data_IF_039250302513
#
_entry.id   IF_039250302513
#
_cell.length_a   1.000
_cell.length_b   1.000
_cell.length_c   1.000
_cell.angle_alpha   90.00
_cell.angle_beta   90.00
_cell.angle_gamma   90.00
#
_symmetry.space_group_name_H-M   'P 1'
#
loop_
_entity.id
_entity.type
_entity.pdbx_description
1 polymer ?
#
# COMPACT_ATOMS: atom_id res chain seq x y z
N UNK A 1 77.47 -59.94 20.76
CA UNK A 1 77.29 -58.89 21.72
C UNK A 1 76.14 -58.25 20.30
N UNK A 2 74.93 -57.56 20.33
CA UNK A 2 74.08 -56.98 20.87
C UNK A 2 74.07 -56.08 20.90
N UNK A 3 72.61 -55.18 20.33
CA UNK A 3 71.62 -55.54 19.81
C UNK A 3 70.47 -54.30 19.46
N UNK A 4 69.83 -54.66 18.06
CA UNK A 4 68.04 -54.81 18.36
C UNK A 4 67.41 -53.25 18.16
N UNK A 5 66.51 -53.04 17.55
CA UNK A 5 65.45 -52.42 16.96
C UNK A 5 65.47 -51.06 18.43
N UNK A 6 64.07 -50.17 18.04
CA UNK A 6 62.76 -50.45 17.44
C UNK A 6 62.39 -48.52 16.78
N UNK A 7 60.87 -49.42 16.27
CA UNK A 7 59.86 -47.87 15.73
C UNK A 7 59.23 -46.77 17.21
N UNK A 8 58.89 -46.00 16.96
CA UNK A 8 57.62 -45.81 16.22
C UNK A 8 57.37 -43.93 16.02
N UNK A 9 56.21 -43.65 15.60
CA UNK A 9 55.92 -42.40 15.17
C UNK A 9 54.85 -41.47 15.78
N UNK A 10 53.88 -40.34 15.83
CA UNK A 10 54.17 -38.93 15.85
C UNK A 10 53.01 -38.55 16.39
N UNK A 11 53.18 -37.04 16.98
CA UNK A 11 52.07 -36.15 17.41
C UNK A 11 52.42 -34.65 17.35
N UNK A 12 51.87 -33.82 16.04
CA UNK A 12 51.61 -32.73 16.26
C UNK A 12 51.81 -31.22 17.35
N UNK A 13 51.95 -30.28 16.63
CA UNK A 13 51.05 -28.53 17.52
C UNK A 13 51.31 -27.13 16.70
N UNK A 14 50.92 -26.41 16.38
CA UNK A 14 50.35 -25.19 16.29
C UNK A 14 50.89 -23.98 17.18
N UNK A 15 51.08 -22.40 16.84
CA UNK A 15 50.59 -22.00 15.86
C UNK A 15 51.48 -20.94 15.75
N UNK A 16 51.57 -19.58 15.96
CA UNK A 16 50.66 -18.34 15.01
C UNK A 16 51.26 -17.41 13.93
N UNK A 17 50.91 -16.74 13.71
CA UNK A 17 50.59 -15.17 13.00
C UNK A 17 51.53 -14.08 12.58
N UNK A 18 51.32 -13.44 11.70
CA UNK A 18 51.82 -12.12 11.16
C UNK A 18 51.29 -11.86 9.39
N UNK A 19 50.23 -11.01 9.72
CA UNK A 19 49.07 -10.14 8.32
C UNK A 19 50.37 -9.92 7.39
N UNK A 20 49.71 -9.51 6.01
CA UNK A 20 49.92 -8.27 5.01
C UNK A 20 48.96 -8.76 3.89
N UNK A 21 47.64 -7.91 3.53
CA UNK A 21 46.89 -7.99 2.63
C UNK A 21 47.66 -7.16 1.03
N UNK A 22 47.13 -7.79 -0.08
CA UNK A 22 47.05 -6.87 -1.02
C UNK A 22 45.94 -6.93 -1.89
N UNK A 23 45.20 -6.58 -2.29
CA UNK A 23 43.97 -6.67 -3.04
C UNK A 23 43.43 -7.01 -4.89
N UNK A 24 42.94 -8.35 -5.03
CA UNK A 24 42.47 -8.61 -6.36
C UNK A 24 41.18 -8.76 -6.80
N UNK A 25 40.87 -8.50 -8.15
CA UNK A 25 39.73 -8.55 -8.86
C UNK A 25 38.27 -8.72 -8.25
N UNK A 26 37.74 -7.47 -8.49
CA UNK A 26 36.15 -6.99 -9.08
C UNK A 26 35.58 -8.90 -9.15
N UNK A 27 34.67 -9.08 -8.00
CA UNK A 27 33.58 -9.61 -7.82
C UNK A 27 31.89 -9.33 -8.28
N UNK A 28 31.15 -9.59 -9.08
CA UNK A 28 29.81 -9.46 -9.07
C UNK A 28 29.08 -9.89 -8.06
N UNK A 29 28.64 -8.91 -6.81
CA UNK A 29 27.70 -9.36 -6.27
C UNK A 29 26.39 -9.13 -6.57
N UNK A 30 25.95 -10.79 -7.16
CA UNK A 30 24.62 -10.81 -7.03
C UNK A 30 24.06 -10.85 -5.84
N UNK A 31 22.78 -10.01 -5.30
CA UNK A 31 22.17 -9.89 -4.42
C UNK A 31 21.12 -11.22 -4.21
N UNK A 32 21.10 -12.01 -3.05
CA UNK A 32 20.91 -12.78 -2.50
C UNK A 32 18.85 -12.97 -2.45
N UNK A 33 18.53 -13.91 -3.43
CA UNK A 33 16.95 -14.39 -3.27
C UNK A 33 16.54 -13.81 -1.60
N UNK A 34 15.01 -13.65 -1.58
CA UNK A 34 14.78 -13.88 -0.59
C UNK A 34 14.29 -15.36 -0.27
N UNK A 35 15.29 -16.26 0.47
CA UNK A 35 15.16 -17.80 1.03
C UNK A 35 13.40 -17.73 1.31
N UNK A 36 13.39 -18.88 0.51
CA UNK A 36 12.14 -19.73 0.72
C UNK A 36 12.69 -20.91 2.01
N UNK A 37 12.26 -20.85 3.06
CA UNK A 37 12.54 -21.98 4.13
C UNK A 37 12.04 -23.00 3.67
N UNK A 38 12.60 -24.38 3.81
CA UNK A 38 12.08 -25.63 3.72
C UNK A 38 11.39 -26.27 4.53
N UNK A 39 10.24 -26.87 4.11
CA UNK A 39 9.03 -27.35 5.01
C UNK A 39 9.30 -28.52 4.82
N UNK A 40 9.71 -29.44 6.33
CA UNK A 40 10.24 -30.84 6.53
C UNK A 40 9.03 -30.99 6.96
N UNK A 41 8.52 -32.56 6.36
CA UNK A 41 7.51 -33.27 5.43
C UNK A 41 7.16 -33.89 7.51
N UNK A 42 5.89 -33.95 7.59
CA UNK A 42 5.02 -34.70 8.24
C UNK A 42 4.95 -34.50 9.96
N UNK A 43 3.64 -33.82 10.06
CA UNK A 43 3.28 -33.82 11.45
C UNK A 43 1.24 -34.08 11.45
N UNK A 44 0.57 -34.75 11.44
CA UNK A 44 -0.64 -34.40 11.36
C UNK A 44 -1.50 -33.63 12.08
N UNK A 45 -1.27 -32.25 12.28
CA UNK A 45 -1.76 -31.71 13.18
C UNK A 45 -2.98 -31.49 13.20
N UNK A 46 -3.92 -31.87 14.51
CA UNK A 46 -5.36 -31.94 14.95
C UNK A 46 -5.98 -30.55 14.56
N UNK A 47 -6.92 -30.74 13.95
CA UNK A 47 -7.62 -29.57 13.01
C UNK A 47 -8.02 -28.88 14.29
N UNK A 48 -7.99 -27.76 14.00
CA UNK A 48 -8.97 -26.95 15.53
C UNK A 48 -10.73 -26.80 14.71
N UNK A 49 -11.88 -26.58 15.21
CA UNK A 49 -12.97 -26.44 14.49
C UNK A 49 -13.04 -25.57 13.74
N UNK A 50 -13.71 -25.58 12.63
CA UNK A 50 -13.93 -24.49 11.43
C UNK A 50 -14.36 -23.42 12.30
N UNK A 51 -14.71 -22.52 12.53
CA UNK A 51 -15.07 -20.82 12.45
C UNK A 51 -15.84 -20.57 11.00
N UNK A 52 -17.33 -20.71 10.72
CA UNK A 52 -17.58 -20.27 9.85
C UNK A 52 -17.04 -19.59 8.84
N UNK A 53 -16.70 -19.77 7.58
CA UNK A 53 -15.88 -18.65 6.48
C UNK A 53 -16.67 -17.72 6.42
N UNK A 54 -17.67 -17.39 6.68
CA UNK A 54 -18.68 -16.56 6.96
C UNK A 54 -18.76 -15.30 7.97
N UNK A 55 -17.59 -15.95 9.51
CA UNK A 55 -17.62 -14.60 10.63
C UNK A 55 -16.18 -14.30 10.13
N UNK A 56 -15.08 -15.04 9.86
CA UNK A 56 -14.04 -14.58 9.42
C UNK A 56 -14.10 -13.48 8.07
N UNK A 57 -14.58 -13.60 7.06
CA UNK A 57 -15.55 -13.24 5.87
C UNK A 57 -15.81 -11.37 6.41
N UNK A 58 -16.90 -11.46 7.16
CA UNK A 58 -17.39 -10.46 8.13
C UNK A 58 -16.66 -9.61 8.64
N UNK A 59 -15.95 -10.26 9.22
CA UNK A 59 -14.91 -9.89 10.13
C UNK A 59 -13.54 -9.17 9.54
N UNK A 60 -13.12 -9.53 8.23
CA UNK A 60 -12.50 -8.70 7.36
C UNK A 60 -12.66 -8.06 6.83
N UNK A 61 -14.46 -7.71 6.66
CA UNK A 61 -15.25 -6.80 6.00
C UNK A 61 -14.98 -5.74 6.66
N UNK A 62 -15.57 -5.56 8.29
CA UNK A 62 -15.79 -4.89 9.04
C UNK A 62 -14.34 -4.66 9.18
N UNK A 63 -13.08 -5.03 9.51
CA UNK A 63 -11.98 -4.43 9.66
C UNK A 63 -11.62 -3.57 8.54
N UNK A 64 -11.46 -4.28 7.27
CA UNK A 64 -11.37 -3.04 5.72
C UNK A 64 -12.14 -2.09 6.07
N UNK A 65 -13.57 -2.03 6.35
CA UNK A 65 -13.96 -0.54 6.28
C UNK A 65 -13.44 0.02 7.19
N UNK A 66 -13.60 -0.27 8.56
CA UNK A 66 -12.63 0.39 9.73
C UNK A 66 -11.30 0.76 9.33
N UNK A 67 -10.64 0.16 8.55
CA UNK A 67 -8.94 0.70 8.31
C UNK A 67 -9.00 1.53 7.51
N UNK A 68 -9.66 1.42 6.62
CA UNK A 68 -10.04 2.21 5.21
C UNK A 68 -10.70 4.02 5.91
N UNK A 69 -11.49 3.96 6.44
CA UNK A 69 -11.75 5.49 7.01
C UNK A 69 -10.32 5.73 7.66
N UNK A 70 -9.71 5.12 8.49
CA UNK A 70 -8.84 5.82 9.33
C UNK A 70 -7.51 6.04 7.97
N UNK A 71 -7.59 4.87 6.73
CA UNK A 71 -6.69 5.63 5.85
C UNK A 71 -7.05 6.76 5.20
N UNK A 72 -8.16 6.76 4.82
CA UNK A 72 -8.69 8.28 4.11
C UNK A 72 -8.20 9.74 4.99
N UNK A 73 -8.65 9.15 6.14
CA UNK A 73 -8.46 10.28 6.87
C UNK A 73 -6.76 10.74 7.61
N UNK A 74 -5.98 9.55 7.35
CA UNK A 74 -4.67 9.80 7.77
C UNK A 74 -4.19 10.93 6.56
N UNK A 75 -4.82 10.19 5.16
CA UNK A 75 -3.75 10.97 4.14
C UNK A 75 -4.42 12.01 4.00
N UNK A 76 -5.99 12.57 4.46
CA UNK A 76 -6.33 13.86 4.27
C UNK A 76 -5.71 14.80 5.34
N UNK A 77 -5.16 14.20 6.44
CA UNK A 77 -4.53 14.85 7.15
C UNK A 77 -3.18 15.18 6.92
N UNK A 78 -2.32 14.04 6.19
CA UNK A 78 -0.82 14.18 6.28
C UNK A 78 -0.65 15.03 4.90
N UNK A 79 -1.63 14.84 3.58
CA UNK A 79 -1.88 15.77 2.44
C UNK A 79 -1.92 17.49 3.05
N UNK A 80 -2.83 17.76 3.94
CA UNK A 80 -3.07 18.75 4.11
C UNK A 80 -1.55 19.36 5.47
N UNK A 81 -1.35 18.58 6.11
CA UNK A 81 0.39 18.74 6.74
C UNK A 81 1.31 19.18 5.43
N UNK A 82 1.32 18.30 4.40
CA UNK A 82 2.77 18.43 3.69
C UNK A 82 2.00 19.94 2.99
N UNK A 83 1.04 20.75 2.66
CA UNK A 83 0.63 21.46 1.99
C UNK A 83 0.64 22.93 2.80
N UNK A 84 1.98 23.36 2.52
CA UNK A 84 2.29 24.80 2.82
C UNK A 84 3.15 25.69 1.70
N UNK A 85 3.28 27.15 1.92
CA UNK A 85 3.98 28.20 1.39
C UNK A 85 5.25 27.70 0.79
N UNK A 86 6.12 27.19 -0.32
CA UNK A 86 7.36 26.66 -0.14
C UNK A 86 7.64 25.44 -0.16
N UNK A 87 6.97 24.11 -0.66
CA UNK A 87 6.96 23.19 0.21
C UNK A 87 7.92 22.70 -0.84
N UNK A 88 9.19 22.15 -0.65
CA UNK A 88 10.14 21.29 -1.25
C UNK A 88 9.71 19.77 -1.97
N UNK A 89 8.39 19.02 -1.32
CA UNK A 89 8.06 17.73 -1.84
C UNK A 89 6.15 18.31 -1.81
N UNK A 90 6.33 17.86 -3.40
CA UNK A 90 4.62 18.01 -3.43
C UNK A 90 3.61 17.14 -2.67
N UNK A 91 2.47 17.47 -2.15
CA UNK A 91 1.94 17.19 -0.79
C UNK A 91 1.49 15.55 -1.29
N UNK A 92 0.98 15.10 -1.97
CA UNK A 92 0.71 14.04 -2.48
C UNK A 92 2.16 12.63 -2.27
N UNK A 93 3.20 13.42 -2.13
CA UNK A 93 4.44 12.31 -1.86
C UNK A 93 3.94 12.25 -0.37
N UNK A 94 3.51 12.48 0.27
CA UNK A 94 3.87 12.23 1.72
C UNK A 94 2.54 11.15 2.19
N UNK A 95 1.57 11.28 1.59
CA UNK A 95 0.98 10.19 1.71
C UNK A 95 1.50 8.85 1.05
N UNK A 96 1.80 9.20 -0.11
CA UNK A 96 3.16 7.68 -0.50
C UNK A 96 4.30 6.93 0.39
N UNK A 97 4.43 8.06 0.73
CA UNK A 97 5.49 7.88 2.21
C UNK A 97 4.93 7.12 3.22
N UNK A 98 3.99 8.00 3.54
CA UNK A 98 3.05 7.18 4.72
C UNK A 98 2.84 6.04 4.75
N UNK A 99 2.06 5.98 3.43
CA UNK A 99 1.41 3.98 3.51
C UNK A 99 2.28 2.95 3.00
N UNK A 100 3.37 3.89 2.64
CA UNK A 100 4.48 2.46 1.59
C UNK A 100 5.02 2.17 3.10
N UNK A 101 5.94 3.01 4.45
CA UNK A 101 5.87 2.71 5.26
C UNK A 101 4.54 1.75 6.52
N UNK A 102 4.14 1.97 6.51
CA UNK A 102 2.59 0.88 6.67
C UNK A 102 2.65 -0.08 6.56
N UNK A 103 2.85 -0.56 5.25
CA UNK A 103 2.39 -1.26 4.49
C UNK A 103 3.86 -2.14 4.53
N UNK A 104 5.15 -1.20 4.22
CA UNK A 104 6.29 -2.69 4.64
C UNK A 104 6.53 -2.90 5.75
N UNK A 105 6.52 -2.66 7.33
CA UNK A 105 5.98 -2.71 8.41
C UNK A 105 4.83 -4.12 8.18
N UNK A 106 3.81 -3.98 8.05
CA UNK A 106 2.68 -5.15 8.13
C UNK A 106 2.98 -5.58 6.57
N UNK A 107 3.15 -5.84 5.94
CA UNK A 107 4.46 -7.43 4.81
C UNK A 107 5.52 -7.86 6.02
N UNK A 108 6.63 -7.38 6.32
CA UNK A 108 7.35 -8.10 7.51
C UNK A 108 6.72 -8.43 8.57
N UNK A 109 5.73 -8.19 9.49
CA UNK A 109 4.83 -8.12 10.60
C UNK A 109 3.76 -9.36 10.15
N UNK A 110 3.59 -9.61 8.81
CA UNK A 110 2.36 -10.53 8.63
C UNK A 110 1.98 -11.98 9.10
N UNK A 111 3.10 -12.75 9.26
CA UNK A 111 3.06 -14.08 10.54
C UNK A 111 3.03 -13.75 11.65
N UNK A 112 2.91 -12.63 12.36
CA UNK A 112 3.13 -12.62 13.83
C UNK A 112 1.26 -11.89 13.76
N UNK A 113 1.15 -10.91 13.26
CA UNK A 113 -0.41 -10.24 12.38
C UNK A 113 -1.45 -11.69 12.47
N UNK A 114 -1.48 -12.42 11.40
CA UNK A 114 -2.03 -13.42 11.08
C UNK A 114 -2.03 -14.51 11.99
N UNK A 115 -1.29 -14.70 13.02
CA UNK A 115 -1.23 -15.15 14.51
C UNK A 115 -1.98 -15.05 15.01
N UNK A 116 -1.82 -13.29 15.80
CA UNK A 116 -3.24 -13.04 16.46
C UNK A 116 -4.23 -13.02 16.38
N UNK A 117 -4.34 -12.44 15.03
CA UNK A 117 -5.55 -12.60 14.14
C UNK A 117 -5.99 -12.58 13.00
N UNK A 118 -6.61 -13.25 12.24
CA UNK A 118 -6.03 -13.58 10.72
C UNK A 118 -6.68 -12.18 9.61
N UNK A 119 -7.57 -11.57 9.58
CA UNK A 119 -8.09 -10.36 9.38
C UNK A 119 -7.54 -9.09 9.66
N UNK A 120 -7.04 -9.44 10.89
CA UNK A 120 -6.00 -7.82 10.95
C UNK A 120 -4.55 -7.84 9.86
N UNK A 121 -4.28 -8.50 9.74
CA UNK A 121 -3.10 -8.29 8.31
C UNK A 121 -3.84 -8.06 6.82
N UNK A 122 -4.81 -7.87 6.79
CA UNK A 122 -5.59 -7.71 5.65
C UNK A 122 -6.39 -6.40 6.28
N UNK A 123 -6.63 -5.64 7.30
CA UNK A 123 -7.21 -4.88 7.49
C UNK A 123 -6.03 -3.77 8.23
N UNK A 124 -5.02 -3.53 7.95
CA UNK A 124 -3.36 -2.79 8.49
C UNK A 124 -3.34 -2.60 6.71
N UNK A 125 -3.35 -3.75 5.82
CA UNK A 125 -2.34 -3.51 4.62
C UNK A 125 -2.57 -3.18 3.73
N UNK A 126 -4.21 -4.07 3.56
CA UNK A 126 -5.42 -3.58 2.26
C UNK A 126 -5.82 -2.53 2.68
N UNK A 127 -6.66 -2.43 3.89
CA UNK A 127 -7.36 -1.60 4.45
C UNK A 127 -6.68 0.18 4.80
N UNK A 128 -5.51 0.30 5.63
CA UNK A 128 -5.27 0.91 5.83
C UNK A 128 -3.79 1.67 5.29
N UNK A 129 -3.10 0.96 5.25
CA UNK A 129 -2.05 1.13 4.09
C UNK A 129 -1.98 1.40 2.35
N UNK A 130 -3.07 0.48 2.04
CA UNK A 130 -3.88 0.60 1.10
C UNK A 130 -4.63 1.92 1.24
N UNK A 131 -4.85 2.29 1.39
CA UNK A 131 -6.28 3.73 1.58
C UNK A 131 -5.47 5.14 1.88
N UNK A 132 -4.23 5.21 2.23
CA UNK A 132 -3.34 6.21 2.76
C UNK A 132 -2.64 6.76 1.37
N UNK A 133 -2.14 5.46 0.59
CA UNK A 133 -1.78 5.58 -0.82
C UNK A 133 -2.87 5.58 -1.38
N UNK A 134 -2.43 6.72 -3.02
CA UNK A 134 -3.29 6.56 -4.30
C UNK A 134 -3.07 6.45 -6.01
N UNK A 135 -3.12 5.43 -6.47
CA UNK A 135 -2.26 5.81 -7.69
C UNK A 135 -3.23 6.39 -8.67
N UNK A 136 -4.59 6.66 -8.34
CA UNK A 136 -5.50 7.43 -9.39
C UNK A 136 -5.18 8.62 -9.16
N UNK A 137 -5.08 9.21 -7.81
CA UNK A 137 -4.69 11.28 -7.75
C UNK A 137 -3.53 10.84 -8.14
N UNK A 138 -2.63 10.02 -8.36
CA UNK A 138 -0.74 10.26 -8.89
C UNK A 138 -1.15 10.24 -10.38
N UNK A 139 -2.25 9.44 -10.57
CA UNK A 139 -1.91 9.55 -12.49
C UNK A 139 -2.65 11.29 -12.71
N UNK A 140 -3.77 11.96 -11.69
CA UNK A 140 -4.38 12.46 -12.33
C UNK A 140 -3.46 13.91 -12.36
N UNK A 141 -2.16 14.28 -10.92
CA UNK A 141 -1.59 15.29 -10.87
C UNK A 141 -0.48 15.02 -11.91
N UNK A 142 -0.06 13.74 -12.29
CA UNK A 142 0.82 14.05 -13.06
C UNK A 142 0.49 14.52 -14.86
N UNK A 143 -0.99 14.15 -14.82
CA UNK A 143 -1.81 15.24 -16.21
C UNK A 143 -1.94 16.05 -15.92
N UNK A 144 -1.90 16.75 -14.63
CA UNK A 144 -2.37 17.96 -14.29
C UNK A 144 -0.66 18.68 -14.84
N UNK A 145 0.32 18.00 -14.41
CA UNK A 145 1.66 18.59 -14.39
C UNK A 145 1.85 18.96 -16.18
N UNK A 146 1.96 17.69 -16.77
CA UNK A 146 2.37 17.72 -18.14
C UNK A 146 1.56 18.61 -19.23
N UNK A 147 -0.18 19.19 -18.94
CA UNK A 147 -0.95 19.09 -19.94
C UNK A 147 -0.93 20.95 -19.18
N UNK A 148 -0.34 21.68 -17.91
CA UNK A 148 0.05 22.96 -17.52
C UNK A 148 -1.64 23.43 -16.88
N UNK A 149 -2.25 22.27 -15.98
CA UNK A 149 -3.98 23.34 -15.66
C UNK A 149 -3.50 23.73 -14.67
N UNK A 150 -2.43 23.47 -14.00
CA UNK A 150 -1.87 24.50 -12.89
C UNK A 150 -1.50 26.28 -13.20
N UNK A 151 -1.61 26.51 -14.50
CA UNK A 151 -1.38 27.82 -15.12
C UNK A 151 -0.06 28.27 -14.79
N UNK A 152 1.26 27.94 -14.92
CA UNK A 152 2.26 28.18 -14.46
C UNK A 152 3.46 28.68 -14.98
N UNK A 153 4.06 29.99 -15.50
CA UNK A 153 4.70 30.11 -16.39
C UNK A 153 5.90 29.34 -17.36
N UNK A 154 5.52 28.10 -17.42
CA UNK A 154 6.46 27.29 -18.11
C UNK A 154 6.15 26.32 -19.12
N UNK A 155 6.92 26.25 -20.09
CA UNK A 155 6.65 26.23 -21.66
C UNK A 155 7.24 24.60 -21.57
N UNK A 156 6.14 24.35 -22.45
CA UNK A 156 6.19 22.72 -23.05
C UNK A 156 7.34 21.32 -22.42
N UNK A 157 9.04 21.86 -22.26
CA UNK A 157 9.69 20.86 -21.43
C UNK A 157 9.51 20.49 -20.07
N UNK A 158 9.66 21.95 -19.36
CA UNK A 158 9.44 21.77 -17.93
C UNK A 158 8.08 21.33 -17.58
N UNK A 159 6.90 21.45 -17.87
CA UNK A 159 6.04 20.95 -17.77
C UNK A 159 5.77 18.99 -18.09
N UNK A 160 6.84 18.27 -18.89
CA UNK A 160 7.14 17.08 -18.61
C UNK A 160 8.08 17.10 -17.91
N UNK A 161 9.35 17.58 -17.50
CA UNK A 161 10.13 17.41 -16.83
C UNK A 161 9.53 17.47 -15.24
N UNK A 162 8.43 18.36 -15.09
CA UNK A 162 7.48 18.17 -13.73
C UNK A 162 7.20 16.78 -13.43
N UNK A 163 6.01 16.53 -15.05
CA UNK A 163 5.34 15.14 -14.74
C UNK A 163 6.08 13.66 -14.39
N UNK A 164 7.65 14.05 -15.36
CA UNK A 164 8.51 13.05 -15.10
C UNK A 164 9.01 12.72 -13.54
N UNK A 165 9.72 14.02 -13.12
CA UNK A 165 9.75 14.28 -11.73
C UNK A 165 8.82 13.77 -10.65
N UNK A 166 7.63 14.24 -10.88
CA UNK A 166 6.66 13.14 -9.92
C UNK A 166 6.58 12.31 -9.83
N UNK A 167 6.37 11.77 -11.33
CA UNK A 167 6.73 9.91 -11.49
C UNK A 167 7.28 8.96 -10.75
N UNK A 168 9.36 9.69 -11.54
CA UNK A 168 10.25 8.95 -10.69
C UNK A 168 10.61 9.28 -8.90
N UNK A 169 10.60 10.73 -8.51
CA UNK A 169 9.80 10.85 -7.50
C UNK A 169 9.13 9.34 -6.59
N UNK A 170 7.96 9.59 -7.03
CA UNK A 170 6.39 9.08 -6.12
C UNK A 170 7.56 7.49 -6.30
N UNK A 171 7.33 7.01 -7.43
CA UNK A 171 7.78 5.06 -7.50
C UNK A 171 9.22 5.11 -6.36
N UNK A 172 10.37 5.89 -6.80
CA UNK A 172 11.10 5.70 -5.90
C UNK A 172 11.17 5.64 -4.40
N UNK A 173 10.35 7.26 -3.87
CA UNK A 173 10.02 6.79 -2.54
C UNK A 173 9.36 5.73 -2.37
N UNK A 174 8.27 5.48 -2.83
CA UNK A 174 7.20 4.66 -2.65
C UNK A 174 8.13 3.04 -2.53
N UNK A 175 9.14 2.62 -3.21
CA UNK A 175 9.60 1.62 -3.13
C UNK A 175 10.83 1.67 -1.88
N UNK A 176 11.53 3.30 -1.71
CA UNK A 176 12.52 3.40 -0.69
C UNK A 176 11.82 3.16 0.83
N UNK A 177 10.46 4.00 1.20
CA UNK A 177 9.57 3.94 2.34
C UNK A 177 9.26 2.10 2.27
N UNK A 178 8.64 1.76 1.63
CA UNK A 178 8.29 0.20 1.47
C UNK A 178 9.59 -0.57 2.02
N UNK A 179 10.87 -0.41 1.79
CA UNK A 179 12.07 -1.03 2.61
C UNK A 179 11.85 -0.57 4.14
N UNK A 180 12.21 0.81 4.32
CA UNK A 180 12.20 1.36 5.44
C UNK A 180 11.38 0.73 6.34
N UNK A 181 10.09 0.49 6.12
CA UNK A 181 8.77 0.23 6.88
C UNK A 181 9.00 -1.60 7.37
N UNK A 182 9.17 -2.34 6.18
CA UNK A 182 9.96 -3.52 6.52
C UNK A 182 11.31 -4.07 7.71
N UNK A 183 12.09 -2.56 7.62
CA UNK A 183 12.95 -2.63 8.79
C UNK A 183 12.35 -2.09 10.09
N UNK A 184 11.50 -1.55 9.79
CA UNK A 184 10.92 -0.77 11.18
C UNK A 184 9.98 -2.25 11.42
N UNK A 185 9.54 -2.51 10.64
CA UNK A 185 8.59 -4.07 11.15
C UNK A 185 9.23 -4.96 11.66
N UNK A 186 10.80 -5.38 11.86
CA UNK A 186 11.56 -6.30 12.12
C UNK A 186 11.96 -5.78 13.49
N UNK A 187 11.56 -4.04 13.75
CA UNK A 187 12.35 -3.65 14.96
C UNK A 187 11.48 -3.29 16.16
N UNK A 188 10.27 -3.16 15.80
CA UNK A 188 8.78 -3.01 15.93
C UNK A 188 8.69 -4.35 17.13
N UNK A 189 8.17 -3.72 18.49
CA UNK A 189 8.70 -4.65 19.56
C UNK A 189 7.67 -5.88 19.73
N UNK A 190 6.92 -6.32 19.01
CA UNK A 190 6.30 -7.51 19.08
C UNK A 190 6.72 -8.87 18.83
N UNK A 191 8.43 -8.65 18.34
CA UNK A 191 9.10 -9.92 18.24
C UNK A 191 9.97 -9.84 19.80
N UNK A 192 10.09 -8.62 20.24
CA UNK A 192 11.26 -8.40 21.52
C UNK A 192 10.31 -8.54 22.85
N UNK A 193 8.99 -8.11 23.06
CA UNK A 193 8.09 -8.07 24.09
C UNK A 193 7.90 -9.74 24.98
N UNK A 194 8.24 -9.54 26.43
CA UNK A 194 7.85 -11.13 26.68
C UNK A 194 6.42 -11.31 26.13
N UNK A 195 5.61 -10.61 25.62
CA UNK A 195 4.25 -10.86 25.69
C UNK A 195 4.23 -11.36 24.40
N UNK A 196 5.42 -11.36 23.21
CA UNK A 196 5.72 -12.01 22.26
C UNK A 196 5.52 -13.40 22.31
N UNK A 197 6.82 -13.92 23.62
CA UNK A 197 6.53 -15.35 23.82
C UNK A 197 5.47 -16.18 24.00
N UNK A 198 4.54 -15.12 24.65
CA UNK A 198 2.91 -15.09 25.12
C UNK A 198 2.27 -15.56 24.31
N UNK A 199 1.82 -13.98 23.07
CA UNK A 199 1.14 -14.01 21.92
C UNK A 199 1.79 -15.46 21.04
N UNK A 200 3.06 -15.96 20.93
CA UNK A 200 3.37 -17.41 20.16
C UNK A 200 3.08 -18.73 21.02
N UNK A 201 2.71 -18.46 22.12
CA UNK A 201 2.26 -19.95 22.79
C UNK A 201 1.17 -20.63 21.86
N UNK A 202 1.33 -22.10 21.55
CA UNK A 202 0.42 -22.73 20.49
C UNK A 202 -0.85 -22.60 21.00
N UNK A 203 -0.99 -22.52 23.04
CA UNK A 203 -2.04 -22.53 23.49
C UNK A 203 -2.76 -21.05 23.71
N UNK A 204 -1.84 -20.28 23.74
CA UNK A 204 -2.83 -18.78 23.22
C UNK A 204 -3.41 -18.63 21.80
N UNK A 205 -2.43 -19.17 20.70
CA UNK A 205 -2.41 -18.75 19.20
C UNK A 205 -4.18 -19.89 19.26
N UNK A 206 -4.48 -20.90 19.67
CA UNK A 206 -6.15 -21.54 19.36
C UNK A 206 -6.71 -20.76 20.01
N UNK A 207 -6.25 -20.27 21.19
CA UNK A 207 -7.58 -19.51 22.26
C UNK A 207 -7.52 -18.09 21.53
N UNK A 208 -6.72 -17.17 20.97
CA UNK A 208 -7.28 -15.82 20.55
C UNK A 208 -7.78 -15.99 19.33
N UNK A 209 -7.43 -16.98 18.09
CA UNK A 209 -8.28 -17.39 16.44
C UNK A 209 -9.22 -18.43 17.09
N UNK A 210 -9.81 -18.43 18.04
CA UNK A 210 -11.34 -18.77 18.54
C UNK A 210 -11.75 -17.98 19.53
N UNK A 211 -11.39 -17.07 19.79
CA UNK A 211 -11.87 -16.17 20.75
C UNK A 211 -13.38 -15.20 20.23
N UNK A 212 -14.14 -15.72 20.12
CA UNK A 212 -15.30 -15.14 20.27
C UNK A 212 -15.19 -13.50 20.69
N UNK A 213 -14.55 -12.88 21.33
CA UNK A 213 -13.95 -11.60 21.78
C UNK A 213 -14.14 -10.86 20.57
N UNK A 214 -12.45 -11.26 20.38
CA UNK A 214 -11.75 -10.87 19.07
C UNK A 214 -12.83 -10.22 17.97
N UNK A 215 -13.50 -11.78 17.50
CA UNK A 215 -14.73 -11.44 16.80
C UNK A 215 -15.60 -10.36 17.03
N UNK A 216 -16.38 -10.87 17.75
CA UNK A 216 -17.35 -9.24 18.51
C UNK A 216 -16.47 -7.96 17.95
N UNK A 217 -15.63 -7.32 18.91
CA UNK A 217 -14.79 -6.54 18.36
C UNK A 217 -14.49 -5.56 17.07
N UNK A 218 -13.81 -6.81 16.14
CA UNK A 218 -14.04 -6.81 15.00
C UNK A 218 -15.03 -6.42 14.10
N UNK A 219 -16.11 -7.34 14.56
CA UNK A 219 -17.64 -6.79 14.14
C UNK A 219 -17.82 -5.83 13.97
N UNK A 220 -18.05 -5.22 15.19
CA UNK A 220 -18.52 -3.87 15.97
C UNK A 220 -17.89 -2.88 15.45
N UNK A 221 -16.32 -2.77 15.16
CA UNK A 221 -15.68 -1.89 14.35
C UNK A 221 -15.93 -0.60 13.55
N UNK A 222 -16.12 -2.08 12.05
CA UNK A 222 -16.32 -1.19 10.89
C UNK A 222 -17.44 -0.62 10.87
N UNK A 223 -18.89 -1.47 11.03
CA UNK A 223 -20.37 -0.83 11.26
C UNK A 223 -20.09 0.59 12.14
N UNK A 224 -19.74 0.24 12.98
CA UNK A 224 -19.58 1.82 14.51
C UNK A 224 -19.41 2.93 14.02
N UNK A 225 -17.87 2.47 13.15
CA UNK A 225 -17.05 3.72 12.58
C UNK A 225 -17.72 4.60 10.92
N UNK A 226 -17.69 3.26 10.23
CA UNK A 226 -19.20 3.73 9.35
C UNK A 226 -20.51 4.80 8.96
N UNK A 227 -20.88 4.10 10.61
CA UNK A 227 -22.27 4.95 10.84
C UNK A 227 -21.49 6.02 11.29
N UNK A 228 -20.81 5.87 12.44
CA UNK A 228 -20.53 7.59 12.50
C UNK A 228 -19.94 8.42 11.64
N UNK A 229 -19.44 7.72 10.68
CA UNK A 229 -19.31 8.68 9.26
C UNK A 229 -20.28 8.85 8.65
N UNK A 230 -21.04 8.40 8.16
CA UNK A 230 -22.36 8.80 8.19
C UNK A 230 -23.38 9.64 9.04
N UNK A 231 -23.08 9.59 10.07
CA UNK A 231 -24.08 10.49 11.24
C UNK A 231 -23.22 12.36 10.99
N UNK A 232 -22.14 12.22 11.09
CA UNK A 232 -20.73 12.89 10.86
C UNK A 232 -21.08 13.40 9.51
N UNK A 233 -21.56 12.92 8.27
CA UNK A 233 -21.71 13.70 7.19
C UNK A 233 -23.06 14.22 6.86
N UNK A 234 -24.30 13.52 8.09
CA UNK A 234 -25.30 14.40 8.07
C UNK A 234 -25.68 15.64 8.97
N UNK A 235 -24.68 15.80 10.47
CA UNK A 235 -24.92 16.36 11.03
C UNK A 235 -23.67 17.94 10.99
N UNK A 236 -22.38 17.73 10.09
CA UNK A 236 -21.47 18.75 10.06
C UNK A 236 -21.84 18.98 8.43
N UNK A 237 -22.73 20.02 8.09
CA UNK A 237 -22.37 20.37 6.49
C UNK A 237 -21.38 21.04 5.72
N UNK A 238 -20.69 21.56 6.67
CA UNK A 238 -19.13 22.03 6.55
C UNK A 238 -18.34 21.40 6.02
N UNK A 239 -17.98 20.10 6.76
CA UNK A 239 -16.93 19.05 6.11
C UNK A 239 -17.15 17.81 5.49
N UNK A 240 -18.78 18.09 4.60
CA UNK A 240 -19.16 17.51 3.77
C UNK A 240 -18.36 16.80 2.47
N UNK A 241 -18.02 17.83 2.02
CA UNK A 241 -17.09 17.76 0.84
C UNK A 241 -15.61 17.34 0.80
N UNK A 242 -15.09 18.33 2.13
CA UNK A 242 -13.93 18.21 2.44
C UNK A 242 -13.07 16.67 3.09
N UNK A 243 -14.03 16.32 4.10
CA UNK A 243 -13.66 15.12 4.68
C UNK A 243 -14.74 14.29 5.38
N UNK A 244 -15.98 14.45 5.30
CA UNK A 244 -17.18 13.15 5.89
C UNK A 244 -17.94 12.43 4.39
N UNK A 245 -17.74 12.85 3.14
CA UNK A 245 -18.16 12.24 2.15
C UNK A 245 -16.90 11.31 2.11
N UNK A 246 -15.81 11.45 1.83
CA UNK A 246 -14.67 10.81 2.15
C UNK A 246 -14.65 9.85 2.67
N UNK A 247 -15.07 9.64 4.10
CA UNK A 247 -15.00 8.50 4.90
C UNK A 247 -16.17 7.55 4.61
N UNK A 248 -17.75 8.29 4.39
CA UNK A 248 -18.57 7.40 3.64
C UNK A 248 -18.35 6.38 2.05
N UNK A 249 -17.40 6.71 1.84
CA UNK A 249 -17.25 6.45 0.68
C UNK A 249 -16.06 5.64 0.49
N UNK A 250 -15.08 5.71 1.54
CA UNK A 250 -13.49 5.24 1.58
C UNK A 250 -14.33 3.33 1.67
N UNK A 251 -15.20 2.81 2.85
CA UNK A 251 -15.18 1.87 2.86
C UNK A 251 -15.39 0.96 0.77
N UNK A 252 -16.47 0.86 0.73
CA UNK A 252 -16.44 0.32 -0.52
C UNK A 252 -15.60 0.44 -1.76
N UNK A 253 -14.45 1.17 -1.92
CA UNK A 253 -13.68 1.79 -2.83
C UNK A 253 -12.30 0.35 -2.12
N UNK A 254 -12.20 0.37 -0.66
CA UNK A 254 -11.35 -0.88 0.07
C UNK A 254 -11.93 -1.96 -0.17
N UNK A 255 -12.56 -2.57 -0.49
CA UNK A 255 -13.62 -3.62 0.13
C UNK A 255 -13.51 -4.37 -1.55
N UNK A 256 -14.09 -3.18 -2.78
CA UNK A 256 -13.84 -3.86 -4.12
C UNK A 256 -12.53 -3.89 -4.79
N UNK A 257 -11.13 -2.94 -4.06
CA UNK A 257 -9.74 -3.24 -4.61
C UNK A 257 -9.52 -4.57 -3.35
N UNK A 258 -9.84 -4.87 -2.54
CA UNK A 258 -10.05 -6.36 -1.72
C UNK A 258 -10.76 -7.60 -2.57
N UNK A 259 -11.83 -7.30 -3.01
CA UNK A 259 -12.13 -8.87 -3.62
C UNK A 259 -11.51 -8.37 -5.42
N UNK A 260 -11.38 -7.71 -6.09
CA UNK A 260 -10.57 -7.59 -7.45
C UNK A 260 -9.53 -8.20 -7.01
N UNK A 261 -8.09 -7.91 -5.93
CA UNK A 261 -6.99 -8.85 -5.46
C UNK A 261 -7.41 -9.88 -5.47
N UNK A 262 -8.27 -10.29 -4.35
CA UNK A 262 -8.49 -11.72 -3.84
C UNK A 262 -8.75 -12.27 -5.45
N UNK A 263 -9.77 -12.09 -5.93
CA UNK A 263 -9.96 -13.03 -7.52
C UNK A 263 -8.84 -12.68 -8.83
N UNK A 264 -8.55 -11.46 -9.00
CA UNK A 264 -7.78 -11.51 -10.46
C UNK A 264 -6.16 -11.61 -10.13
N UNK A 265 -5.83 -11.68 -8.97
CA UNK A 265 -4.01 -11.34 -8.75
C UNK A 265 -3.70 -12.72 -8.91
N UNK A 266 -4.29 -13.68 -8.21
CA UNK A 266 -3.84 -15.41 -8.54
C UNK A 266 -4.00 -15.66 -10.00
N UNK A 267 -4.99 -15.01 -11.35
CA UNK A 267 -5.05 -15.72 -12.13
C UNK A 267 -3.55 -15.16 -13.29
N UNK A 268 -2.51 -14.42 -12.64
CA UNK A 268 -1.62 -14.25 -13.95
C UNK A 268 -0.39 -13.88 -12.89
N UNK A 269 0.14 -14.92 -12.28
CA UNK A 269 2.12 -14.85 -11.37
C UNK A 269 2.66 -13.28 -11.66
N UNK A 270 2.81 -13.40 -12.77
CA UNK A 270 3.70 -12.20 -13.42
C UNK A 270 3.03 -10.80 -13.90
N UNK A 271 1.90 -10.61 -13.23
CA UNK A 271 1.01 -9.25 -13.73
C UNK A 271 -0.32 -9.10 -12.71
N UNK A 272 -0.03 -8.44 -11.66
CA UNK A 272 -1.88 -8.85 -10.87
C UNK A 272 -2.55 -7.78 -11.02
N UNK A 273 -3.53 -8.77 -11.82
CA UNK A 273 -4.55 -7.91 -12.85
C UNK A 273 -5.46 -7.61 -12.04
N UNK A 274 -6.23 -7.69 -10.74
CA UNK A 274 -7.04 -7.32 -9.28
C UNK A 274 -6.28 -5.76 -9.33
N UNK A 275 -5.08 -5.68 -8.82
CA UNK A 275 -4.49 -4.65 -8.39
C UNK A 275 -4.60 -3.38 -9.42
N UNK A 276 -3.98 -3.99 -10.89
CA UNK A 276 -4.26 -3.59 -12.15
C UNK A 276 -5.66 -2.71 -12.70
N UNK A 277 -6.79 -3.97 -12.34
CA UNK A 277 -8.06 -3.42 -12.35
C UNK A 277 -8.58 -2.60 -11.44
N UNK A 278 -8.15 -2.42 -10.44
CA UNK A 278 -8.61 -1.60 -9.24
C UNK A 278 -8.22 -0.31 -9.48
N UNK A 279 -6.41 -0.01 -9.86
CA UNK A 279 -5.78 1.29 -10.25
C UNK A 279 -6.88 1.54 -11.37
N UNK A 280 -6.35 1.27 -12.25
CA UNK A 280 -7.26 1.52 -13.91
C UNK A 280 -8.88 2.06 -13.71
N UNK A 281 -9.61 1.14 -13.03
CA UNK A 281 -10.64 1.82 -12.46
C UNK A 281 -11.49 3.16 -12.14
N UNK A 282 -10.00 3.18 -10.59
CA UNK A 282 -10.48 4.47 -9.76
C UNK A 282 -9.75 5.86 -11.12
N UNK A 283 -8.64 5.13 -11.93
CA UNK A 283 -8.11 6.24 -12.81
C UNK A 283 -9.09 6.88 -13.59
N UNK A 284 -10.01 5.82 -14.10
CA UNK A 284 -10.78 6.48 -15.24
C UNK A 284 -12.24 6.87 -14.68
N UNK A 285 -12.20 6.99 -13.34
CA UNK A 285 -13.42 7.10 -12.05
C UNK A 285 -13.19 8.76 -11.72
N UNK A 286 -11.43 8.89 -11.33
CA UNK A 286 -11.03 10.00 -10.70
C UNK A 286 -10.98 11.11 -11.87
N UNK A 287 -11.09 10.93 -12.85
CA UNK A 287 -10.54 11.87 -14.51
C UNK A 287 -12.27 12.31 -14.68
N UNK A 288 -12.94 11.17 -14.41
CA UNK A 288 -14.73 11.39 -14.73
C UNK A 288 -15.22 12.32 -13.30
N UNK A 289 -14.79 12.13 -12.25
CA UNK A 289 -15.30 13.23 -11.33
C UNK A 289 -14.38 14.66 -11.32
N UNK A 290 -13.39 14.55 -11.31
CA UNK A 290 -12.97 15.93 -11.80
C UNK A 290 -13.45 15.97 -12.62
N UNK A 291 -13.65 15.95 -14.35
CA UNK A 291 -14.33 16.57 -15.32
C UNK A 291 -15.67 17.21 -14.84
N UNK A 292 -16.67 16.36 -13.85
CA UNK A 292 -17.87 16.49 -13.82
C UNK A 292 -18.33 17.74 -12.36
N UNK A 293 -16.96 18.46 -12.16
CA UNK A 293 -16.62 19.73 -10.93
C UNK A 293 -16.18 20.69 -11.85
N UNK A 294 -15.86 21.08 -12.68
CA UNK A 294 -15.58 21.71 -14.40
C UNK A 294 -16.66 21.74 -15.03
N UNK A 295 -17.37 21.14 -14.80
CA UNK A 295 -17.92 21.25 -16.12
C UNK A 295 -19.98 21.42 -15.42
N UNK A 296 -20.26 22.82 -16.03
CA UNK A 296 -21.90 22.68 -15.81
C UNK A 296 -21.95 23.47 -14.30
N UNK A 297 -23.83 23.91 -14.13
CA UNK A 297 -23.88 24.13 -13.13
C UNK A 297 -24.24 23.11 -11.81
N UNK A 298 -23.25 23.27 -10.80
CA UNK A 298 -23.36 22.20 -9.58
C UNK A 298 -23.68 22.82 -8.27
N UNK A 299 -24.39 22.56 -7.52
CA UNK A 299 -24.55 23.02 -6.11
C UNK A 299 -23.61 22.09 -5.61
N UNK A 300 -22.92 23.12 -4.51
CA UNK A 300 -22.20 22.61 -3.47
C UNK A 300 -21.82 21.61 -2.84
N UNK A 301 -23.43 20.50 -2.89
CA UNK A 301 -23.54 19.33 -2.19
C UNK A 301 -23.07 18.38 -3.09
N UNK A 302 -23.60 18.62 -4.63
CA UNK A 302 -23.28 17.90 -5.47
C UNK A 302 -21.78 18.14 -5.98
N UNK A 303 -20.61 19.01 -5.87
CA UNK A 303 -19.46 19.12 -5.99
C UNK A 303 -18.91 18.31 -4.72
N UNK A 304 -19.37 18.30 -3.33
CA UNK A 304 -18.53 17.81 -2.35
C UNK A 304 -18.84 16.11 -2.14
N UNK A 305 -19.99 15.48 -2.88
CA UNK A 305 -20.09 13.96 -3.58
C UNK A 305 -19.09 13.99 -4.42
N UNK A 306 -18.97 14.80 -5.47
CA UNK A 306 -17.80 14.05 -6.40
C UNK A 306 -16.30 14.25 -5.80
N UNK A 307 -16.33 15.35 -4.98
CA UNK A 307 -14.95 14.84 -4.37
C UNK A 307 -14.73 13.77 -3.14
N UNK A 308 -15.54 13.74 -2.56
CA UNK A 308 -15.81 12.37 -2.17
C UNK A 308 -15.80 10.84 -2.42
N UNK A 309 -16.33 10.84 -4.21
CA UNK A 309 -16.09 9.93 -4.92
C UNK A 309 -14.30 9.89 -5.58
N UNK A 310 -14.26 11.25 -5.48
CA UNK A 310 -12.39 11.09 -6.22
C UNK A 310 -11.57 10.56 -5.04
N UNK A 311 -11.76 11.24 -3.81
CA UNK A 311 -10.83 11.00 -2.45
C UNK A 311 -11.27 9.59 -2.20
N UNK A 312 -12.39 9.67 -1.65
CA UNK A 312 -12.62 7.91 -0.54
C UNK A 312 -12.80 6.94 -1.60
N UNK A 313 -13.64 7.03 -2.72
CA UNK A 313 -14.16 5.68 -3.17
C UNK A 313 -12.78 5.70 -4.31
N UNK A 314 -12.57 6.28 -5.38
CA UNK A 314 -11.16 6.01 -6.25
C UNK A 314 -9.88 6.21 -4.95
N UNK A 315 -9.49 7.27 -4.48
CA UNK A 315 -8.27 7.07 -3.31
C UNK A 315 -8.44 5.80 -2.71
N UNK A 316 -9.17 5.19 -2.14
CA UNK A 316 -9.03 3.87 -1.31
C UNK A 316 -9.27 2.07 -2.58
N UNK A 317 -9.86 2.56 -3.73
CA UNK A 317 -9.83 1.58 -4.46
C UNK A 317 -8.66 1.57 -4.94
N UNK A 318 -7.98 2.58 -5.76
CA UNK A 318 -6.46 2.56 -5.83
C UNK A 318 -5.25 2.25 -5.14
N UNK A 319 -4.45 2.34 -4.76
CA UNK A 319 -3.24 2.13 -4.32
C UNK A 319 -1.97 2.01 -5.19
N UNK A 320 -1.08 2.63 -4.30
CA UNK A 320 0.59 2.62 -4.98
C UNK A 320 1.32 1.16 -3.94
N UNK A 321 1.18 1.40 -2.62
CA UNK A 321 2.15 0.75 -1.78
C UNK A 321 1.46 -0.96 -2.12
N UNK A 322 -0.02 -0.98 -1.91
CA UNK A 322 0.37 -2.59 -2.64
C UNK A 322 1.09 -2.93 -4.30
N UNK A 323 1.10 -2.01 -4.89
CA UNK A 323 1.97 -2.18 -6.23
C UNK A 323 3.28 -1.83 -6.01
N UNK A 324 4.00 -1.71 -5.02
CA UNK A 324 5.48 -1.07 -4.48
C UNK A 324 5.69 -2.30 -4.05
N UNK A 325 4.68 -3.06 -3.27
CA UNK A 325 4.87 -4.88 -3.07
C UNK A 325 5.07 -5.38 -4.13
N UNK A 326 3.70 -5.38 -4.78
CA UNK A 326 3.99 -6.13 -6.13
C UNK A 326 5.24 -6.15 -6.95
N UNK A 327 5.83 -5.13 -7.63
CA UNK A 327 6.98 -5.05 -8.24
C UNK A 327 7.95 -5.20 -7.86
N UNK A 328 8.21 -5.51 -6.38
CA UNK A 328 9.46 -5.96 -5.72
C UNK A 328 9.20 -7.85 -5.37
N UNK A 329 7.95 -7.98 -5.40
CA UNK A 329 7.85 -9.65 -5.75
C UNK A 329 7.71 -10.35 -6.87
N UNK A 330 7.87 -9.46 -7.63
CA UNK A 330 7.67 -9.99 -9.30
C UNK A 330 9.13 -9.98 -10.25
N UNK A 331 9.65 -11.02 -10.46
CA UNK A 331 10.68 -10.81 -11.37
C UNK A 331 10.99 -9.58 -12.34
N UNK A 332 12.34 -9.04 -12.08
CA UNK A 332 12.63 -7.92 -12.63
C UNK A 332 12.22 -7.56 -13.99
N UNK A 333 12.23 -7.99 -15.16
CA UNK A 333 11.83 -7.95 -16.50
C UNK A 333 9.63 -7.53 -16.41
N UNK A 334 9.32 -8.34 -16.17
CA UNK A 334 7.95 -8.63 -15.37
C UNK A 334 7.44 -7.30 -14.97
N UNK A 335 7.99 -6.65 -13.85
CA UNK A 335 7.90 -5.59 -12.61
C UNK A 335 8.49 -4.14 -13.35
N UNK A 336 9.14 -4.40 -14.38
CA UNK A 336 9.39 -2.85 -15.44
C UNK A 336 8.30 -2.75 -16.30
N UNK A 337 7.70 -4.08 -16.95
CA UNK A 337 5.98 -4.33 -17.83
C UNK A 337 5.59 -4.01 -16.79
N UNK A 338 4.95 -4.23 -15.81
CA UNK A 338 4.04 -4.13 -14.81
C UNK A 338 3.83 -2.79 -14.90
N UNK A 339 4.82 -1.86 -14.25
CA UNK A 339 5.05 -0.54 -13.87
C UNK A 339 4.53 -0.10 -15.41
N UNK A 340 5.29 -0.27 -16.12
CA UNK A 340 5.23 0.79 -17.52
C UNK A 340 3.93 0.94 -18.31
N UNK A 341 3.41 -0.47 -18.29
CA UNK A 341 1.85 -0.88 -18.46
C UNK A 341 0.86 0.05 -18.05
N UNK A 342 1.04 -0.54 -16.37
CA UNK A 342 0.18 0.48 -15.24
C UNK A 342 0.18 2.29 -15.53
N UNK A 343 0.99 1.97 -15.73
CA UNK A 343 0.99 4.14 -15.45
C UNK A 343 0.57 3.95 -16.95
N UNK A 344 1.42 3.74 -18.26
CA UNK A 344 0.73 4.54 -19.44
C UNK A 344 -0.57 4.33 -19.70
N UNK A 345 -1.28 2.58 -19.47
CA UNK A 345 -2.64 2.70 -19.00
C UNK A 345 -3.72 3.71 -18.85
N UNK A 346 -2.98 4.26 -17.14
CA UNK A 346 -3.41 5.11 -16.67
C UNK A 346 -3.45 6.42 -17.38
N UNK A 347 -1.95 6.78 -17.68
CA UNK A 347 -1.96 8.15 -18.24
C UNK A 347 -3.15 8.28 -19.76
N UNK A 348 -3.07 7.01 -20.72
CA UNK A 348 -3.80 7.32 -21.72
C UNK A 348 -5.66 7.05 -21.11
N UNK A 349 -5.93 6.60 -20.09
CA UNK A 349 -7.52 6.96 -19.08
C UNK A 349 -7.25 8.49 -19.28
N UNK A 350 -6.59 8.63 -18.59
CA UNK A 350 -6.68 10.48 -18.31
C UNK A 350 -6.97 11.00 -19.60
N UNK A 351 -5.97 10.85 -20.69
CA UNK A 351 -5.61 11.75 -22.06
C UNK A 351 -7.39 11.67 -22.28
N UNK A 352 -7.96 10.04 -22.56
CA UNK A 352 -8.98 9.76 -23.14
C UNK A 352 -10.56 10.75 -22.51
N UNK A 353 -10.21 10.63 -21.15
CA UNK A 353 -11.64 11.18 -20.47
C UNK A 353 -11.53 12.81 -20.27
N UNK A 354 -10.15 13.17 -19.30
CA UNK A 354 -10.23 14.52 -19.14
C UNK A 354 -9.50 15.28 -20.56
N UNK A 355 -8.31 15.16 -21.15
CA UNK A 355 -7.99 16.19 -22.12
C UNK A 355 -8.54 16.46 -23.36
N UNK A 356 -9.28 14.81 -23.94
CA UNK A 356 -10.07 14.52 -24.75
C UNK A 356 -11.22 16.00 -24.90
N UNK A 357 -12.09 16.06 -23.71
CA UNK A 357 -12.85 16.64 -23.60
C UNK A 357 -12.42 18.41 -23.53
N UNK A 358 -11.36 18.63 -22.98
CA UNK A 358 -10.52 19.75 -22.44
C UNK A 358 -10.33 20.57 -23.52
N UNK A 359 -9.38 19.37 -24.41
CA UNK A 359 -8.85 20.32 -25.77
C UNK A 359 -9.81 20.50 -26.65
N UNK A 360 -10.99 19.61 -26.78
CA UNK A 360 -12.59 20.01 -27.80
C UNK A 360 -12.98 21.47 -27.38
N UNK A 361 -13.34 21.72 -25.94
CA UNK A 361 -14.08 22.44 -25.62
C UNK A 361 -13.87 23.50 -24.72
N UNK A 362 -12.44 23.47 -24.31
CA UNK A 362 -12.01 24.25 -22.86
C UNK A 362 -12.34 23.98 -21.77
N UNK A 363 -11.89 23.91 -20.19
CA UNK A 363 -11.86 24.20 -19.35
C UNK A 363 -12.50 25.64 -18.44
N UNK A 364 -13.54 26.46 -19.06
CA UNK A 364 -13.82 27.95 -18.96
C UNK A 364 -14.93 27.82 -18.15
N UNK A 365 -15.05 26.53 -17.13
CA UNK A 365 -15.72 26.48 -15.88
C UNK A 365 -14.87 26.78 -14.82
N UNK A 366 -15.20 27.46 -13.71
CA UNK A 366 -14.98 27.52 -12.49
C UNK A 366 -15.03 25.93 -11.43
N UNK A 367 -13.91 25.68 -11.11
CA UNK A 367 -13.55 24.75 -10.32
C UNK A 367 -14.99 24.77 -9.36
N UNK A 368 -15.94 23.72 -9.50
CA UNK A 368 -16.91 23.84 -7.59
C UNK A 368 -15.60 24.39 -6.85
N UNK A 369 -16.30 25.09 -6.18
CA UNK A 369 -15.20 25.92 -4.72
C UNK A 369 -16.30 25.43 -3.80
N UNK A 370 -15.27 24.15 -3.08
CA UNK A 370 -15.56 23.83 -2.32
C UNK A 370 -15.08 24.57 -1.10
N UNK A 371 -15.02 25.73 -0.10
CA UNK A 371 -14.91 26.40 0.95
C UNK A 371 -14.84 25.83 2.29
#
# INVERSE_FOLDING_TARGET
>A
MSAIASEDEPVNSRPPSGDIESHSSIGSQQHAPFDKDEQPAGEQADTPPDVPDLITLLSTLSLLTFFAIWGDLLRKAVVAAGSYGGVTLFPLAWDQILGCVIMGAAVNMRADLEAYYPPLYTGLSTGLAGSVTTFSSWMLEVFQAYSNQRHQDHHGFHNFMDALGQTVVTLGIAVACLIFGSHLGKFLLLRRLPIARILRSPRYRRHARTSTLSHVLALALGPLFWAGAAVLCGLRSDWRGIVTFGLVFAPPGAILRWWLAKKLNPVAPNFPLGTFAANMIGTALIALFFLLQYTGDRSITSCGVLQGLSDGFCGCLTTVSTFAVELRSIRHRHAYLYAFVSYAVGQILMVLVLGAYWWANGLNGSACALR
#
